data_IF_442886020702
#
_entry.id   IF_442886020702
#
_cell.length_a   1.000
_cell.length_b   1.000
_cell.length_c   1.000
_cell.angle_alpha   90.00
_cell.angle_beta   90.00
_cell.angle_gamma   90.00
#
_symmetry.space_group_name_H-M   'P 1'
#
loop_
_entity.id
_entity.type
_entity.pdbx_description
1 polymer ?
#
# COMPACT_ATOMS: atom_id res chain seq x y z
N UNK A 1 31.86 2.62 -19.99
CA UNK A 1 32.84 2.21 -18.30
C UNK A 1 32.20 3.51 -17.38
N UNK A 2 32.59 4.30 -17.58
CA UNK A 2 32.62 5.23 -16.40
C UNK A 2 31.41 5.76 -16.01
N UNK A 3 30.07 5.42 -16.92
CA UNK A 3 28.88 6.00 -16.29
C UNK A 3 27.98 4.63 -15.70
N UNK A 4 28.23 4.12 -16.31
CA UNK A 4 27.98 2.76 -15.52
C UNK A 4 28.08 2.33 -14.41
N UNK A 5 29.59 2.50 -14.14
CA UNK A 5 30.22 2.29 -12.67
C UNK A 5 29.41 3.30 -11.85
N UNK A 6 29.66 4.25 -11.85
CA UNK A 6 28.93 5.51 -10.84
C UNK A 6 27.24 5.52 -10.81
N UNK A 7 26.80 5.10 -11.90
CA UNK A 7 25.35 4.83 -11.95
C UNK A 7 25.32 3.22 -10.70
N UNK A 8 26.07 2.40 -10.56
CA UNK A 8 25.87 1.19 -9.59
C UNK A 8 26.19 1.47 -8.19
N UNK A 9 27.23 2.26 -8.39
CA UNK A 9 27.84 2.82 -7.07
C UNK A 9 26.88 3.89 -5.93
N UNK A 10 26.14 5.06 -7.09
CA UNK A 10 25.28 5.62 -6.53
C UNK A 10 23.83 5.22 -5.76
N UNK A 11 23.35 3.98 -7.30
CA UNK A 11 22.24 3.05 -6.43
C UNK A 11 22.81 2.44 -5.04
N UNK A 12 23.77 1.68 -5.02
CA UNK A 12 23.87 0.83 -3.93
C UNK A 12 24.35 1.74 -2.70
N UNK A 13 24.70 2.70 -2.92
CA UNK A 13 25.14 3.72 -1.90
C UNK A 13 23.84 4.31 -0.75
N UNK A 14 23.06 4.22 -2.00
CA UNK A 14 21.46 5.27 -1.79
C UNK A 14 20.75 4.47 -0.87
N UNK A 15 20.24 3.31 -1.82
CA UNK A 15 20.03 2.14 -1.46
C UNK A 15 20.33 1.84 0.33
N UNK A 16 22.06 0.94 0.69
CA UNK A 16 22.44 0.81 1.59
C UNK A 16 22.09 2.37 2.72
N UNK A 17 21.96 3.54 2.52
CA UNK A 17 21.60 5.02 3.05
C UNK A 17 20.28 4.76 3.55
N UNK A 18 19.16 4.41 2.88
CA UNK A 18 17.92 4.58 3.56
C UNK A 18 17.43 2.95 4.06
N UNK A 19 18.12 2.07 4.02
CA UNK A 19 17.92 0.67 4.27
C UNK A 19 18.19 1.00 5.69
N UNK A 20 19.32 1.44 5.94
CA UNK A 20 20.34 1.20 7.37
C UNK A 20 19.90 2.54 7.99
N UNK A 21 19.47 3.88 7.58
CA UNK A 21 18.41 4.65 8.39
C UNK A 21 16.70 4.34 8.79
N UNK A 22 16.70 3.71 8.07
CA UNK A 22 14.76 2.72 7.77
C UNK A 22 15.04 1.79 9.38
N UNK A 23 16.24 0.96 8.83
CA UNK A 23 16.26 0.12 10.22
C UNK A 23 16.67 0.97 11.38
N UNK A 24 17.59 1.71 11.69
CA UNK A 24 17.70 2.01 13.18
C UNK A 24 16.99 3.23 13.62
N UNK A 25 16.28 3.95 12.62
CA UNK A 25 15.00 4.36 12.81
C UNK A 25 13.80 3.45 13.60
N UNK A 26 13.84 2.52 12.93
CA UNK A 26 12.65 1.40 13.58
C UNK A 26 12.92 0.81 14.75
N UNK A 27 14.44 0.60 14.84
CA UNK A 27 14.23 0.13 16.03
C UNK A 27 14.58 0.70 17.08
N UNK A 28 15.12 1.92 17.24
CA UNK A 28 14.46 3.01 17.95
C UNK A 28 13.38 2.94 18.53
N UNK A 29 12.02 2.60 17.59
CA UNK A 29 10.72 2.37 18.24
C UNK A 29 10.11 1.35 18.53
N UNK A 30 10.91 0.16 18.03
CA UNK A 30 9.84 -1.30 18.37
C UNK A 30 10.92 -1.84 18.55
N UNK A 31 10.25 -2.52 19.83
CA UNK A 31 11.17 -3.19 21.18
C UNK A 31 11.21 -4.93 20.42
N UNK A 32 10.76 -5.06 19.25
CA UNK A 32 10.38 -6.45 18.46
C UNK A 32 11.44 -6.76 18.09
N UNK A 33 11.82 -8.58 17.59
CA UNK A 33 12.48 -9.22 17.34
C UNK A 33 13.79 -8.35 16.43
N UNK A 34 14.84 -7.85 16.81
CA UNK A 34 16.09 -7.54 15.84
C UNK A 34 15.81 -8.25 14.57
N UNK A 35 15.77 -9.62 13.98
CA UNK A 35 15.37 -9.76 12.46
C UNK A 35 14.95 -9.00 12.12
N UNK A 36 13.65 -8.63 12.20
CA UNK A 36 12.20 -8.27 11.78
C UNK A 36 12.57 -6.75 10.64
N UNK A 37 13.71 -5.96 11.79
CA UNK A 37 14.17 -4.33 11.92
C UNK A 37 15.33 -4.74 10.99
N UNK A 38 16.21 -5.35 10.72
CA UNK A 38 17.23 -5.55 10.31
C UNK A 38 16.63 -5.96 8.29
N UNK A 39 16.04 -7.06 8.58
CA UNK A 39 15.32 -7.47 7.35
C UNK A 39 14.26 -6.57 6.57
N UNK A 40 13.69 -5.77 7.63
CA UNK A 40 12.77 -4.88 6.92
C UNK A 40 13.94 -3.71 6.36
N UNK A 41 14.65 -3.50 6.92
CA UNK A 41 15.95 -2.01 6.56
C UNK A 41 16.56 -2.53 5.02
N UNK A 42 17.15 -3.56 5.37
CA UNK A 42 17.74 -4.45 3.83
C UNK A 42 16.84 -5.05 3.04
N UNK A 43 15.81 -5.03 2.99
CA UNK A 43 14.77 -5.57 1.79
C UNK A 43 14.53 -3.92 1.41
N UNK A 44 13.92 -2.98 1.68
CA UNK A 44 13.79 -1.72 1.43
C UNK A 44 14.97 -1.22 1.14
N UNK A 45 16.70 -0.63 1.15
CA UNK A 45 17.27 -0.50 1.07
C UNK A 45 18.39 -1.22 -0.56
N UNK A 46 17.84 -2.77 -0.42
CA UNK A 46 18.05 -3.73 -1.85
C UNK A 46 16.98 -3.14 -2.49
N UNK A 47 15.75 -3.03 -2.62
CA UNK A 47 14.90 -2.31 -3.28
C UNK A 47 14.79 -0.98 -4.11
N UNK A 48 15.06 0.19 -3.18
CA UNK A 48 15.88 1.17 -3.92
C UNK A 48 16.97 1.27 -4.33
N UNK A 49 17.90 0.45 -4.27
CA UNK A 49 19.32 0.29 -5.46
C UNK A 49 18.38 -0.41 -6.79
N UNK A 50 17.81 -1.76 -6.21
CA UNK A 50 17.37 -1.99 -7.28
C UNK A 50 16.56 -1.30 -8.35
N UNK A 51 15.86 -0.44 -7.58
CA UNK A 51 14.98 0.42 -8.71
C UNK A 51 15.99 2.02 -9.21
N UNK A 52 16.69 2.51 -8.63
CA UNK A 52 18.21 3.61 -8.51
C UNK A 52 18.87 2.86 -9.68
N UNK A 53 19.40 1.87 -9.60
CA UNK A 53 20.70 1.91 -10.50
C UNK A 53 20.05 2.04 -12.44
N UNK A 54 19.39 1.61 -12.75
CA UNK A 54 18.53 1.90 -14.27
C UNK A 54 16.45 2.80 -13.76
N UNK A 55 17.03 3.36 -13.46
CA UNK A 55 15.36 4.22 -12.87
C UNK A 55 14.75 4.52 -14.06
N UNK A 56 15.51 4.42 -15.36
CA UNK A 56 14.39 5.09 -16.74
C UNK A 56 13.76 3.47 -17.26
N UNK A 57 14.62 2.54 -17.08
CA UNK A 57 13.92 1.16 -17.58
C UNK A 57 13.48 0.81 -16.59
N UNK A 58 13.11 1.16 -15.23
CA UNK A 58 12.10 0.87 -13.97
C UNK A 58 10.67 1.28 -14.94
N UNK A 59 11.08 2.79 -14.77
CA UNK A 59 10.03 3.78 -14.93
C UNK A 59 9.30 3.05 -16.09
N UNK A 60 9.93 2.64 -17.79
CA UNK A 60 9.29 2.11 -18.88
C UNK A 60 8.65 0.78 -18.57
N UNK A 61 9.27 -0.26 -17.53
CA UNK A 61 8.54 -1.83 -17.06
C UNK A 61 6.74 -1.11 -16.28
N UNK A 62 7.43 -0.40 -15.44
CA UNK A 62 6.03 0.21 -14.63
C UNK A 62 4.92 0.56 -15.50
N UNK A 63 5.48 1.86 -16.64
CA UNK A 63 4.39 2.03 -17.95
C UNK A 63 3.84 0.82 -19.05
N UNK A 64 4.88 0.15 -19.08
CA UNK A 64 4.38 -1.34 -19.69
C UNK A 64 3.38 -1.79 -19.12
N UNK A 65 3.80 -2.31 -17.59
CA UNK A 65 3.33 -3.31 -17.06
C UNK A 65 1.38 -2.44 -16.65
N UNK A 66 1.90 -0.96 -16.65
CA UNK A 66 0.03 -0.27 -16.56
C UNK A 66 -0.41 -0.41 -17.81
N UNK A 67 0.29 -0.41 -18.30
CA UNK A 67 -0.37 -0.47 -20.07
C UNK A 67 -1.12 -2.18 -20.22
N UNK A 68 -0.26 -3.00 -20.01
CA UNK A 68 -0.61 -4.51 -20.25
C UNK A 68 -1.47 -5.02 -19.12
N UNK A 69 -1.66 -4.82 -17.79
CA UNK A 69 -2.58 -4.94 -16.49
C UNK A 69 -3.52 -3.84 -16.18
N UNK A 70 -3.34 -2.64 -15.87
CA UNK A 70 -4.30 -1.65 -15.97
C UNK A 70 -5.45 -0.96 -16.11
N UNK A 71 -4.98 -0.50 -18.30
CA UNK A 71 -5.57 0.05 -19.00
C UNK A 71 -6.57 -0.99 -19.35
N UNK A 72 -7.09 -2.17 -18.97
CA UNK A 72 -7.63 -3.21 -19.21
C UNK A 72 -9.05 -2.75 -18.12
N UNK A 73 -8.83 -1.85 -16.57
CA UNK A 73 -9.34 -0.80 -15.97
C UNK A 73 -9.28 -0.04 -15.73
N UNK A 74 -9.54 0.76 -17.08
CA UNK A 74 -10.36 2.28 -16.84
C UNK A 74 -11.49 2.64 -16.43
N UNK A 75 -11.53 3.20 -15.35
CA UNK A 75 -12.84 2.96 -14.27
C UNK A 75 -13.42 4.11 -15.28
N UNK A 76 -14.67 4.43 -16.06
CA UNK A 76 -15.46 5.27 -16.18
C UNK A 76 -16.32 5.86 -15.30
N UNK A 77 -16.48 6.97 -16.04
CA UNK A 77 -17.25 8.41 -15.13
C UNK A 77 -18.47 7.57 -13.85
N UNK A 78 -19.34 6.63 -14.44
CA UNK A 78 -20.06 6.17 -14.03
C UNK A 78 -19.50 5.48 -12.84
N UNK A 79 -18.97 4.71 -12.78
CA UNK A 79 -18.08 3.15 -12.16
C UNK A 79 -17.62 4.50 -10.62
N UNK A 80 -16.58 5.54 -11.27
CA UNK A 80 -16.35 6.61 -10.28
C UNK A 80 -17.31 7.26 -9.18
N UNK A 81 -18.50 7.55 -9.97
CA UNK A 81 -19.27 8.53 -8.89
C UNK A 81 -19.90 7.39 -8.57
N UNK A 82 -20.19 5.71 -8.56
CA UNK A 82 -20.60 4.83 -7.98
C UNK A 82 -19.90 4.67 -7.06
N UNK A 83 -18.27 4.82 -7.20
CA UNK A 83 -17.40 4.35 -6.16
C UNK A 83 -17.52 5.43 -5.15
N UNK A 84 -17.40 7.23 -5.66
CA UNK A 84 -17.67 7.86 -4.28
C UNK A 84 -19.13 8.35 -3.37
N UNK A 85 -19.88 7.83 -4.30
CA UNK A 85 -21.77 8.29 -3.69
C UNK A 85 -21.38 6.76 -2.70
N UNK A 86 -21.22 5.76 -3.10
CA UNK A 86 -21.02 4.53 -1.57
C UNK A 86 -19.83 4.87 -0.70
N UNK A 87 -18.71 5.33 -1.35
CA UNK A 87 -17.85 5.93 -0.30
C UNK A 87 -18.69 6.67 0.63
N UNK A 88 -19.08 7.83 0.05
CA UNK A 88 -19.80 8.79 1.07
C UNK A 88 -20.62 8.06 1.99
N UNK A 89 -21.80 7.48 1.17
CA UNK A 89 -22.91 6.26 2.29
C UNK A 89 -22.17 5.81 3.49
N UNK A 90 -21.14 5.12 3.14
CA UNK A 90 -20.57 3.99 3.97
C UNK A 90 -19.63 5.05 5.39
N UNK A 91 -19.23 5.76 4.69
CA UNK A 91 -18.41 7.30 5.56
C UNK A 91 -19.35 7.96 6.52
N UNK A 92 -20.33 8.32 5.98
CA UNK A 92 -21.93 8.92 6.88
C UNK A 92 -22.35 7.92 7.82
N UNK A 93 -22.65 6.03 7.47
CA UNK A 93 -22.87 5.44 8.76
C UNK A 93 -21.94 5.44 9.89
N UNK A 94 -20.58 4.97 9.08
CA UNK A 94 -19.38 4.78 10.31
C UNK A 94 -19.19 6.12 11.25
N UNK A 95 -19.60 7.09 10.45
CA UNK A 95 -19.92 8.83 11.38
C UNK A 95 -21.01 8.86 12.07
N UNK A 96 -21.42 8.24 11.96
CA UNK A 96 -22.89 8.30 12.80
C UNK A 96 -22.86 7.84 13.95
N UNK A 97 -22.04 6.13 13.88
CA UNK A 97 -21.46 5.33 14.62
C UNK A 97 -20.58 5.99 15.89
N UNK A 98 -19.56 7.40 15.19
CA UNK A 98 -18.45 7.46 16.09
C UNK A 98 -19.22 8.71 16.89
N UNK A 99 -20.17 9.32 16.15
CA UNK A 99 -20.96 9.99 16.97
C UNK A 99 -21.62 9.50 18.37
N UNK A 100 -22.53 8.43 17.98
CA UNK A 100 -23.03 7.61 18.86
C UNK A 100 -22.00 7.07 20.10
N UNK A 101 -20.72 6.78 19.90
CA UNK A 101 -19.77 5.92 20.27
C UNK A 101 -18.68 7.58 21.47
N UNK A 102 -18.80 8.31 20.63
CA UNK A 102 -18.15 9.84 21.51
C UNK A 102 -18.98 10.18 22.19
N UNK A 103 -20.35 10.62 21.95
CA UNK A 103 -21.30 10.72 23.01
C UNK A 103 -21.57 9.60 24.55
N UNK A 104 -21.53 8.56 24.40
CA UNK A 104 -21.64 7.51 25.22
C UNK A 104 -20.50 7.68 26.50
N UNK A 105 -19.09 7.74 25.58
CA UNK A 105 -17.99 7.90 26.24
C UNK A 105 -17.48 8.75 26.71
N UNK A 106 -17.93 10.15 26.25
CA UNK A 106 -18.24 11.72 26.92
C UNK A 106 -19.12 11.58 28.18
N UNK A 107 -20.52 11.08 28.42
CA UNK A 107 -21.20 10.47 29.58
C UNK A 107 -20.28 9.82 30.27
N UNK A 108 -20.07 8.62 30.11
CA UNK A 108 -19.48 7.68 30.95
C UNK A 108 -18.01 7.80 31.96
N UNK A 109 -17.05 9.06 31.05
CA UNK A 109 -15.83 8.88 31.16
C UNK A 109 -15.48 10.26 31.24
N UNK A 110 -15.93 11.35 30.72
CA UNK A 110 -15.93 13.04 30.39
C UNK A 110 -15.13 13.07 29.12
N UNK A 111 -14.68 14.47 28.95
CA UNK A 111 -14.32 14.35 27.95
C UNK A 111 -13.17 14.53 27.09
N UNK A 112 -11.88 14.14 27.40
CA UNK A 112 -10.78 13.54 27.07
C UNK A 112 -10.95 12.56 26.30
N UNK A 113 -11.18 11.42 26.92
CA UNK A 113 -11.60 10.07 26.44
C UNK A 113 -12.68 10.21 25.12
N UNK A 114 -13.54 11.10 25.11
CA UNK A 114 -14.64 11.55 24.04
C UNK A 114 -13.19 11.56 22.82
N UNK A 115 -13.17 12.95 23.25
CA UNK A 115 -11.78 13.12 21.72
C UNK A 115 -10.72 12.14 21.55
N UNK A 116 -10.71 11.58 22.42
CA UNK A 116 -9.53 10.55 21.83
C UNK A 116 -10.19 9.26 21.21
N UNK A 117 -11.52 8.84 21.54
CA UNK A 117 -12.72 8.10 20.90
C UNK A 117 -12.58 8.81 19.22
N UNK A 118 -13.03 9.64 19.44
CA UNK A 118 -13.37 10.57 18.17
C UNK A 118 -11.85 10.38 16.96
N UNK A 119 -10.93 10.64 17.68
CA UNK A 119 -9.76 10.16 16.74
C UNK A 119 -9.23 9.06 16.39
N UNK A 120 -8.99 8.24 17.42
CA UNK A 120 -8.54 6.67 16.98
C UNK A 120 -9.76 6.65 16.10
N UNK A 121 -10.91 6.08 16.73
CA UNK A 121 -12.05 5.48 15.74
C UNK A 121 -12.17 6.35 14.34
N UNK A 122 -12.47 7.68 14.16
CA UNK A 122 -12.48 8.65 12.87
C UNK A 122 -11.67 8.14 12.04
N UNK A 123 -10.28 8.14 12.28
CA UNK A 123 -8.96 6.84 11.26
C UNK A 123 -9.11 5.74 11.04
N UNK A 124 -9.52 4.92 11.92
CA UNK A 124 -9.68 3.51 11.68
C UNK A 124 -10.99 3.03 10.98
N UNK A 125 -12.52 4.29 10.90
CA UNK A 125 -13.26 4.07 10.14
C UNK A 125 -13.10 4.69 8.66
N UNK A 126 -12.22 5.87 8.45
CA UNK A 126 -11.79 6.32 7.20
C UNK A 126 -10.92 5.40 6.36
N UNK A 127 -10.29 4.27 6.81
CA UNK A 127 -9.50 3.50 6.55
C UNK A 127 -10.57 2.24 5.88
N UNK A 128 -11.25 1.76 6.89
CA UNK A 128 -12.36 0.67 6.55
C UNK A 128 -13.36 1.75 5.69
N UNK A 129 -13.87 2.91 5.27
CA UNK A 129 -14.21 3.21 4.42
C UNK A 129 -13.59 3.23 3.03
N UNK A 130 -12.34 3.67 2.89
CA UNK A 130 -11.82 2.81 1.90
C UNK A 130 -11.44 1.98 1.66
N UNK A 131 -11.39 1.00 2.30
CA UNK A 131 -11.05 -0.72 1.99
C UNK A 131 -12.16 -1.28 1.45
N UNK A 132 -13.43 -0.96 2.60
CA UNK A 132 -14.45 -1.48 1.62
C UNK A 132 -14.88 -0.86 0.41
N UNK A 133 -14.74 0.13 -0.35
CA UNK A 133 -15.31 0.65 -0.98
C UNK A 133 -14.42 0.20 -2.25
N UNK A 134 -12.72 0.41 -1.81
CA UNK A 134 -11.83 0.00 -3.14
C UNK A 134 -12.41 -1.66 -3.14
N UNK A 135 -12.18 -2.67 -2.33
CA UNK A 135 -12.48 -3.94 -2.98
C UNK A 135 -13.79 -4.27 -2.88
N UNK A 136 -14.85 -3.80 -2.96
CA UNK A 136 -16.28 -3.72 -3.50
C UNK A 136 -16.08 -2.75 -5.35
N UNK A 137 -15.10 -1.83 -5.60
CA UNK A 137 -15.39 -1.35 -6.51
C UNK A 137 -14.59 -1.64 -7.60
N UNK A 138 -13.07 -2.24 -7.37
CA UNK A 138 -12.38 -2.73 -8.39
C UNK A 138 -12.77 -4.04 -8.96
N UNK A 139 -13.80 -5.38 -8.70
CA UNK A 139 -14.07 -5.94 -9.84
C UNK A 139 -15.41 -5.68 -10.26
N UNK A 140 -15.44 -4.28 -10.35
CA UNK A 140 -17.06 -3.67 -11.32
C UNK A 140 -16.52 -2.73 -12.21
N UNK A 141 -15.17 -3.03 -12.38
CA UNK A 141 -15.17 -2.15 -14.07
C UNK A 141 -15.23 -2.95 -15.08
N UNK A 142 -16.01 -4.33 -14.83
CA UNK A 142 -16.35 -5.37 -15.83
C UNK A 142 -18.02 -5.71 -15.88
N UNK A 143 -19.07 -5.15 -14.86
CA UNK A 143 -20.15 -5.14 -14.48
C UNK A 143 -20.84 -4.61 -15.59
N UNK A 144 -22.13 -5.03 -15.93
CA UNK A 144 -23.44 -4.59 -16.35
C UNK A 144 -23.44 -3.07 -15.98
N UNK A 145 -24.16 -2.01 -16.97
CA UNK A 145 -24.24 -1.05 -16.61
C UNK A 145 -25.65 -0.48 -15.58
N UNK A 146 -26.33 -1.56 -15.21
CA UNK A 146 -27.01 -1.90 -14.23
C UNK A 146 -26.64 -2.03 -12.69
N UNK A 147 -26.01 -2.55 -12.64
CA UNK A 147 -25.11 -3.04 -11.69
C UNK A 147 -24.48 -1.89 -10.77
N UNK A 148 -23.74 -1.31 -11.90
CA UNK A 148 -23.53 0.42 -11.36
C UNK A 148 -24.16 1.75 -10.59
N UNK A 149 -25.52 1.28 -11.42
CA UNK A 149 -26.40 2.42 -11.17
C UNK A 149 -27.03 1.65 -9.78
N UNK A 150 -27.27 0.81 -9.49
CA UNK A 150 -27.50 -0.29 -8.18
C UNK A 150 -26.86 0.38 -7.27
N UNK A 151 -25.29 0.15 -7.12
CA UNK A 151 -24.45 0.46 -6.17
C UNK A 151 -24.47 2.25 -5.88
N UNK A 152 -24.77 2.55 -6.55
CA UNK A 152 -25.01 4.40 -6.55
C UNK A 152 -26.20 4.32 -6.25
N UNK A 153 -27.69 4.00 -6.01
CA UNK A 153 -28.10 3.56 -5.55
C UNK A 153 -28.18 3.59 -4.14
N UNK A 154 -27.61 2.84 -3.57
CA UNK A 154 -27.16 1.94 -2.86
C UNK A 154 -26.29 3.10 -1.78
N UNK A 155 -25.37 3.44 -2.35
CA UNK A 155 -24.90 4.77 -1.42
C UNK A 155 -25.31 5.73 -1.23
N UNK A 156 -26.30 6.34 -2.25
CA UNK A 156 -27.37 7.49 -2.25
C UNK A 156 -28.58 7.31 -0.44
N UNK A 157 -28.59 6.04 -0.65
CA UNK A 157 -29.65 5.38 0.31
C UNK A 157 -28.80 5.66 1.28
N UNK A 158 -27.73 4.72 1.70
CA UNK A 158 -27.13 5.28 2.98
C UNK A 158 -26.67 6.55 3.53
N UNK A 159 -26.05 7.51 2.33
CA UNK A 159 -26.18 8.87 2.59
C UNK A 159 -27.45 9.78 3.65
N UNK A 160 -28.20 9.18 2.93
CA UNK A 160 -29.68 9.63 3.35
C UNK A 160 -30.31 9.01 4.56
N UNK A 161 -30.04 8.24 4.79
CA UNK A 161 -31.09 7.02 6.38
C UNK A 161 -29.08 6.69 7.25
N UNK A 162 -27.88 6.58 6.65
CA UNK A 162 -27.14 6.60 7.61
C UNK A 162 -26.12 7.63 8.02
N UNK A 163 -26.85 8.69 8.05
CA UNK A 163 -25.88 10.22 8.49
C UNK A 163 -26.76 10.36 10.01
N UNK A 164 -26.38 11.08 11.01
CA UNK A 164 -26.17 10.95 12.06
C UNK A 164 -27.83 11.28 12.76
N UNK A 165 -28.16 12.75 11.94
CA UNK A 165 -29.72 12.74 12.01
C UNK A 165 -30.54 11.62 12.06
N UNK A 166 -30.63 10.89 10.89
CA UNK A 166 -31.61 10.13 10.50
C UNK A 166 -31.40 8.91 11.31
N UNK A 167 -30.34 8.40 11.72
CA UNK A 167 -29.79 7.67 13.01
C UNK A 167 -31.02 7.62 13.87
N UNK A 168 -30.29 9.15 14.82
CA UNK A 168 -31.52 9.32 15.45
C UNK A 168 -32.73 9.69 15.33
N UNK A 169 -33.69 10.19 14.29
CA UNK A 169 -34.78 9.86 13.99
C UNK A 169 -35.16 8.11 13.92
N UNK A 170 -33.85 7.62 13.64
CA UNK A 170 -34.83 5.90 13.27
C UNK A 170 -34.61 5.05 14.41
N UNK A 171 -33.66 5.78 15.13
CA UNK A 171 -33.07 4.87 16.02
C UNK A 171 -33.65 3.45 16.83
N UNK A 172 -34.98 3.81 17.48
CA UNK A 172 -35.87 2.37 17.77
C UNK A 172 -36.22 1.50 16.66
N UNK A 173 -36.79 1.85 15.71
CA UNK A 173 -36.94 1.37 14.15
C UNK A 173 -35.45 1.01 13.71
N UNK A 174 -34.20 1.54 13.94
CA UNK A 174 -33.21 1.71 13.43
C UNK A 174 -32.40 0.80 14.47
N UNK A 175 -32.31 0.46 15.30
CA UNK A 175 -31.61 -0.65 16.26
C UNK A 175 -32.19 -2.12 15.59
N UNK A 176 -33.60 -1.75 15.48
CA UNK A 176 -34.26 -3.00 14.95
C UNK A 176 -33.90 -3.45 13.23
N UNK A 177 -33.67 -2.43 12.06
CA UNK A 177 -33.19 -2.44 11.31
C UNK A 177 -31.98 -2.94 11.37
N UNK A 178 -31.24 -2.33 11.32
CA UNK A 178 -29.57 -2.58 12.08
C UNK A 178 -29.77 -4.35 12.46
N UNK A 179 -30.09 -4.61 13.11
CA UNK A 179 -30.10 -6.20 13.88
C UNK A 179 -30.68 -6.81 12.86
N UNK A 180 -31.80 -6.56 12.38
CA UNK A 180 -32.35 -7.78 10.75
C UNK A 180 -31.60 -7.53 9.68
N UNK A 181 -31.45 -6.37 9.27
CA UNK A 181 -30.68 -5.91 7.96
C UNK A 181 -29.14 -5.90 8.15
N UNK A 182 -28.19 -5.89 8.97
CA UNK A 182 -26.91 -5.51 8.40
C UNK A 182 -26.50 -7.56 8.63
N UNK A 183 -26.84 -8.29 9.46
CA UNK A 183 -26.45 -9.85 9.29
C UNK A 183 -26.30 -10.12 7.44
N UNK A 184 -27.53 -9.81 7.05
CA UNK A 184 -28.26 -10.39 5.34
C UNK A 184 -26.72 -9.51 4.67
N UNK A 185 -27.16 -8.27 4.97
CA UNK A 185 -26.07 -7.27 3.96
C UNK A 185 -24.72 -7.58 4.54
N UNK A 186 -24.41 -7.95 5.59
CA UNK A 186 -22.80 -8.64 5.77
C UNK A 186 -22.51 -9.90 5.16
N UNK A 187 -23.32 -10.83 5.22
CA UNK A 187 -23.76 -12.33 4.43
C UNK A 187 -23.66 -12.15 3.15
N UNK A 188 -24.04 -11.16 2.08
CA UNK A 188 -24.02 -10.66 0.99
C UNK A 188 -23.03 -10.11 0.88
N UNK A 189 -22.45 -9.17 1.36
CA UNK A 189 -21.56 -8.34 1.14
C UNK A 189 -20.17 -8.74 0.97
N UNK A 190 -19.94 -9.38 2.57
CA UNK A 190 -18.52 -10.29 2.63
C UNK A 190 -18.13 -11.04 1.53
N UNK A 191 -18.78 -11.84 1.26
CA UNK A 191 -18.43 -12.68 0.00
C UNK A 191 -17.98 -11.90 -1.53
N UNK A 192 -18.43 -11.10 -1.53
CA UNK A 192 -18.22 -9.99 -2.82
C UNK A 192 -17.16 -9.01 -2.32
N UNK A 193 -16.64 -8.56 -1.25
CA UNK A 193 -15.85 -7.77 -0.69
C UNK A 193 -14.85 -8.68 -0.75
N UNK A 194 -14.32 -10.05 -0.22
CA UNK A 194 -13.40 -11.02 -0.31
C UNK A 194 -12.91 -11.32 -1.78
N UNK A 195 -14.30 -11.64 -3.01
CA UNK A 195 -13.52 -11.44 -4.21
C UNK A 195 -12.99 -10.71 -4.80
N UNK A 196 -13.79 -9.09 -4.00
CA UNK A 196 -13.42 -7.94 -5.12
C UNK A 196 -12.13 -7.97 -4.88
N UNK A 197 -11.33 -8.01 -3.42
CA UNK A 197 -10.06 -7.96 -2.55
C UNK A 197 -9.29 -8.82 -3.53
N UNK A 198 -9.47 -9.87 -3.49
CA UNK A 198 -8.84 -11.78 -4.27
C UNK A 198 -8.32 -10.80 -5.96
N UNK A 199 -9.35 -10.17 -6.64
CA UNK A 199 -9.28 -9.91 -7.84
C UNK A 199 -8.17 -8.68 -8.03
N UNK A 200 -8.11 -8.16 -6.66
CA UNK A 200 -8.08 -6.77 -6.60
C UNK A 200 -6.08 -6.95 -6.51
N UNK A 201 -5.93 -7.85 -5.38
CA UNK A 201 -4.52 -8.41 -5.03
C UNK A 201 -3.93 -9.30 -6.39
N UNK A 202 -5.00 -10.06 -7.09
CA UNK A 202 -3.87 -10.48 -8.09
C UNK A 202 -4.05 -9.58 -9.79
N UNK A 203 -4.14 -8.80 -9.31
CA UNK A 203 -4.23 -7.87 -10.50
C UNK A 203 -2.95 -7.20 -9.87
N UNK A 204 -2.54 -6.29 -8.76
CA UNK A 204 -1.82 -6.24 -8.14
C UNK A 204 -0.70 -7.14 -8.41
N UNK A 205 -0.74 -8.34 -7.86
CA UNK A 205 0.79 -9.02 -8.19
C UNK A 205 1.04 -9.49 -9.17
N UNK A 206 -0.40 -9.20 -10.69
CA UNK A 206 0.09 -9.19 -11.85
C UNK A 206 1.00 -8.40 -12.32
N UNK A 207 0.30 -6.96 -12.00
CA UNK A 207 1.41 -5.81 -12.24
C UNK A 207 2.58 -6.07 -11.85
N UNK A 208 2.76 -6.19 -10.56
CA UNK A 208 4.34 -5.96 -9.52
C UNK A 208 5.09 -7.51 -10.52
N UNK A 209 4.59 -8.70 -10.93
CA UNK A 209 5.26 -9.46 -11.03
C UNK A 209 5.39 -8.77 -13.14
N UNK A 210 4.91 -8.56 -13.43
CA UNK A 210 4.81 -7.52 -14.40
C UNK A 210 6.30 -6.61 -15.24
N UNK A 211 6.39 -5.88 -13.58
CA UNK A 211 7.05 -4.79 -13.84
C UNK A 211 8.58 -5.67 -13.20
N UNK A 212 8.43 -7.06 -12.57
CA UNK A 212 9.45 -7.29 -12.16
C UNK A 212 10.47 -8.05 -13.40
N UNK A 213 9.59 -9.12 -14.20
CA UNK A 213 10.00 -9.80 -14.92
C UNK A 213 10.24 -8.92 -16.28
N UNK A 214 9.47 -7.48 -16.53
CA UNK A 214 10.50 -6.94 -17.80
C UNK A 214 11.10 -5.98 -17.23
N UNK A 215 12.10 -5.47 -15.79
CA UNK A 215 12.65 -4.77 -15.69
C UNK A 215 13.95 -5.67 -14.87
N UNK A 216 13.39 -6.82 -14.64
CA UNK A 216 14.49 -7.94 -13.85
C UNK A 216 15.58 -7.83 -14.67
N UNK A 217 16.99 -7.67 -14.37
CA UNK A 217 18.66 -8.06 -14.57
C UNK A 217 19.76 -8.42 -13.55
N UNK A 218 20.30 -9.42 -14.20
CA UNK A 218 21.24 -9.79 -13.28
C UNK A 218 22.02 -8.67 -12.31
N UNK A 219 22.13 -7.46 -12.94
CA UNK A 219 23.00 -6.56 -12.63
C UNK A 219 21.90 -5.95 -11.43
N UNK A 220 20.98 -5.96 -11.57
CA UNK A 220 20.08 -5.35 -10.23
C UNK A 220 19.73 -5.67 -9.35
N UNK A 221 19.67 -7.31 -9.34
CA UNK A 221 19.98 -8.52 -8.65
C UNK A 221 21.43 -8.19 -7.73
N UNK A 222 22.36 -8.07 -8.21
CA UNK A 222 23.76 -7.87 -7.43
C UNK A 222 23.36 -6.55 -6.68
N UNK A 223 23.30 -5.29 -7.48
CA UNK A 223 22.78 -3.94 -6.62
C UNK A 223 21.86 -4.05 -5.53
N UNK A 224 21.05 -4.86 -5.97
CA UNK A 224 19.46 -5.08 -4.53
C UNK A 224 20.79 -6.17 -3.41
N UNK A 225 21.28 -7.12 -3.53
CA UNK A 225 22.12 -7.78 -2.83
C UNK A 225 23.61 -6.87 -2.08
N UNK A 226 23.85 -6.13 -2.80
CA UNK A 226 25.07 -5.16 -2.61
C UNK A 226 24.52 -4.17 -1.57
N UNK A 227 23.45 -3.59 -1.48
CA UNK A 227 22.45 -2.80 -1.02
C UNK A 227 22.36 -3.32 0.60
N UNK A 228 21.85 -3.92 0.24
CA UNK A 228 21.13 -5.04 1.84
C UNK A 228 21.94 -5.52 2.77
N UNK A 229 23.13 -5.51 1.76
CA UNK A 229 24.56 -6.09 2.82
C UNK A 229 24.96 -4.94 3.85
N UNK A 230 25.16 -3.58 2.69
CA UNK A 230 25.47 -2.20 3.63
C UNK A 230 24.79 -1.64 4.55
N UNK A 231 23.26 -1.75 3.86
CA UNK A 231 22.44 -1.70 4.68
C UNK A 231 22.76 -2.43 6.37
N UNK A 232 22.38 -3.92 6.19
CA UNK A 232 22.41 -4.37 7.03
C UNK A 232 23.77 -4.66 8.31
N UNK A 233 25.14 -4.03 7.64
CA UNK A 233 26.15 -3.73 7.96
C UNK A 233 26.34 -2.30 9.12
N UNK A 234 25.35 -0.91 7.86
CA UNK A 234 25.13 0.12 8.66
C UNK A 234 24.41 -0.07 10.11
N UNK A 235 23.46 -0.70 10.10
CA UNK A 235 22.55 -1.12 11.08
C UNK A 235 23.79 -1.34 12.37
N UNK A 236 24.37 -3.03 11.95
CA UNK A 236 25.12 -3.57 12.59
C UNK A 236 26.19 -2.32 13.42
N UNK A 237 26.29 -1.74 13.06
CA UNK A 237 27.80 -0.87 13.11
C UNK A 237 26.90 0.76 14.05
N UNK A 238 25.71 0.59 13.70
CA UNK A 238 24.68 2.08 14.94
C UNK A 238 25.06 3.30 13.72
N UNK A 239 25.77 3.35 12.28
CA UNK A 239 26.29 4.42 11.47
C UNK A 239 25.51 3.98 10.14
N UNK A 240 24.39 4.41 9.82
CA UNK A 240 23.96 4.57 8.51
C UNK A 240 24.86 5.18 7.33
N UNK A 241 25.92 6.01 7.50
CA UNK A 241 26.95 6.75 6.57
C UNK A 241 28.17 5.53 6.43
N UNK A 242 28.39 4.79 7.45
CA UNK A 242 29.22 3.31 7.37
C UNK A 242 28.64 2.47 6.10
N UNK A 243 27.33 1.78 6.35
CA UNK A 243 26.32 1.31 5.59
C UNK A 243 26.24 1.48 3.89
N UNK A 244 26.36 2.97 3.96
CA UNK A 244 26.48 3.65 2.30
C UNK A 244 27.61 3.26 1.74
N UNK A 245 28.96 3.44 2.87
CA UNK A 245 30.14 3.38 2.06
C UNK A 245 30.58 2.31 1.68
N UNK A 246 29.68 1.21 2.45
CA UNK A 246 30.35 -0.34 2.40
C UNK A 246 29.49 -0.90 1.01
N UNK A 247 28.08 -0.42 1.14
CA UNK A 247 27.15 -0.55 0.12
C UNK A 247 27.74 -0.14 -1.39
N UNK A 248 28.12 0.62 -1.47
CA UNK A 248 28.83 1.40 -2.36
C UNK A 248 29.97 0.93 -2.99
N UNK A 249 30.91 0.08 -2.21
CA UNK A 249 31.87 -0.22 -2.36
C UNK A 249 32.03 -1.88 -2.75
N UNK A 250 30.96 -2.88 -1.91
CA UNK A 250 30.52 -4.50 -2.42
C UNK A 250 29.68 -3.88 -3.57
N UNK A 251 29.52 -3.28 -3.99
CA UNK A 251 28.61 -2.83 -5.42
C UNK A 251 29.22 -2.60 -6.85
N UNK A 252 30.89 -2.02 -6.50
CA UNK A 252 31.40 -1.71 -7.40
C UNK A 252 32.16 -2.85 -7.51
N UNK A 253 33.06 -3.31 -6.91
CA UNK A 253 34.28 -5.04 -6.72
C UNK A 253 33.17 -6.08 -7.33
N UNK A 254 31.79 -6.20 -6.60
CA UNK A 254 31.08 -7.32 -7.33
C UNK A 254 30.66 -6.99 -9.10
N UNK A 255 30.31 -5.42 -9.04
CA UNK A 255 29.92 -5.33 -10.35
C UNK A 255 31.31 -6.05 -11.61
N UNK A 256 32.16 -4.91 -11.11
CA UNK A 256 33.60 -5.69 -12.08
C UNK A 256 33.77 -6.95 -11.73
N UNK A 257 33.54 -7.53 -10.83
CA UNK A 257 34.31 -8.67 -10.52
C UNK A 257 33.15 -10.06 -11.33
N UNK A 258 32.06 -9.68 -11.46
CA UNK A 258 30.80 -10.69 -11.49
C UNK A 258 30.49 -10.54 -12.61
N UNK A 259 30.21 -8.78 -12.74
CA UNK A 259 29.67 -8.56 -14.00
C UNK A 259 30.25 -8.69 -15.34
N UNK A 260 31.62 -8.18 -15.48
CA UNK A 260 32.71 -8.44 -16.32
C UNK A 260 33.56 -9.04 -16.59
N UNK A 261 34.29 -9.31 -15.56
CA UNK A 261 35.12 -10.97 -15.52
C UNK A 261 34.33 -11.96 -15.54
N UNK A 262 33.53 -12.66 -15.04
CA UNK A 262 32.56 -13.62 -14.89
C UNK A 262 31.50 -14.12 -15.51
N UNK A 263 30.58 -12.86 -15.94
CA UNK A 263 29.88 -12.92 -16.84
C UNK A 263 30.38 -12.77 -18.07
N UNK A 264 31.06 -11.92 -18.60
CA UNK A 264 31.70 -11.56 -19.62
C UNK A 264 30.56 -10.22 -20.69
N UNK A 265 29.95 -9.92 -19.92
CA UNK A 265 29.00 -8.68 -19.90
C UNK A 265 29.86 -7.46 -20.62
N UNK A 266 29.76 -7.84 -21.67
CA UNK A 266 30.33 -6.37 -22.56
C UNK A 266 29.79 -4.91 -22.19
N UNK A 267 30.38 -3.90 -21.58
CA UNK A 267 28.89 -2.93 -22.06
C UNK A 267 28.61 -2.44 -22.60
N UNK A 268 27.49 -2.53 -23.11
CA UNK A 268 27.29 -1.69 -24.55
C UNK A 268 27.09 0.03 -24.45
N UNK A 269 27.98 -0.22 -25.88
CA UNK A 269 28.57 1.21 -26.54
C UNK A 269 27.42 2.12 -26.64
#
# INVERSE_FOLDING_TARGET
MKQEFWSVWVACSLGALIGAFTALQIGSWVSVNFIWIVSGGALLGGAIAWIAVDFRHFCAGVSHSYHNTIITWRPNRPLWTAYFTLFAGIAMVFFSALIGGAIIDGICWGKPRAMQTLIWTGVSLAGMAIFFTTGIVTPWAKMPAQHIRDVQQLGRYLMRRGNPLGVMFYSVIGIYWVVAHIPLAIMKGIPATIRGMSHAIRMFARFIAGVFMYVHSSQRTLCFADAAIGATMGFFIGNAIVGTVIGGILGLVNYEMVAVRLLGLSPKR
#
